data_IF_621586010561
#
_entry.id   IF_621586010561
#
_cell.length_a   1.000
_cell.length_b   1.000
_cell.length_c   1.000
_cell.angle_alpha   90.00
_cell.angle_beta   90.00
_cell.angle_gamma   90.00
#
_symmetry.space_group_name_H-M   'P 1'
#
loop_
_entity.id
_entity.type
_entity.pdbx_description
1 polymer ?
#
# COMPACT_ATOMS: atom_id res chain seq x y z
N UNK A 1 0.24 -9.37 34.97
CA UNK A 1 0.37 -9.48 36.68
C UNK A 1 0.43 -7.96 37.37
N UNK A 2 0.85 -6.95 36.62
CA UNK A 2 0.91 -6.08 37.28
C UNK A 2 -0.05 -5.20 37.96
N UNK A 3 -1.14 -4.85 37.20
CA UNK A 3 -2.29 -4.44 38.20
C UNK A 3 -2.77 -4.68 38.70
N UNK A 4 -2.85 -5.83 39.09
CA UNK A 4 -3.40 -6.70 40.06
C UNK A 4 -2.87 -6.72 41.45
N UNK A 5 -1.22 -6.85 41.16
CA UNK A 5 -0.57 -6.75 42.55
C UNK A 5 -0.76 -4.91 43.00
N UNK A 6 -0.88 -3.67 42.12
CA UNK A 6 -0.64 -2.76 42.37
C UNK A 6 -2.36 -2.30 42.86
N UNK A 7 -3.14 -2.85 42.32
CA UNK A 7 -4.83 -2.46 42.83
C UNK A 7 -4.70 -2.66 44.67
N UNK A 8 -4.04 -4.37 44.80
CA UNK A 8 -4.50 -4.89 45.82
C UNK A 8 -3.34 -4.07 47.41
N UNK A 9 -2.54 -3.06 46.89
CA UNK A 9 -1.89 -2.40 48.02
C UNK A 9 -2.77 -1.45 48.06
N UNK A 10 -4.19 -1.21 47.36
CA UNK A 10 -5.31 -0.17 48.38
C UNK A 10 -5.96 -0.90 49.79
N UNK A 11 -6.36 -0.36 50.55
CA UNK A 11 -6.72 -0.91 51.67
C UNK A 11 -8.48 -0.71 51.67
N UNK A 12 -8.56 0.62 51.02
CA UNK A 12 -10.05 1.13 50.74
C UNK A 12 -9.55 1.57 49.47
N UNK A 13 -10.07 1.54 47.94
CA UNK A 13 -10.30 1.84 47.15
C UNK A 13 -11.82 2.25 46.52
N UNK A 14 -11.75 3.79 46.22
CA UNK A 14 -13.00 3.96 45.64
C UNK A 14 -13.17 3.49 43.88
N UNK A 15 -14.74 2.71 43.45
CA UNK A 15 -14.88 2.83 42.28
C UNK A 15 -14.73 4.28 41.17
N UNK A 16 -14.09 5.56 41.70
CA UNK A 16 -14.06 6.41 40.54
C UNK A 16 -12.27 6.46 40.64
N UNK A 17 -11.89 6.08 41.27
CA UNK A 17 -10.26 6.02 41.71
C UNK A 17 -9.82 4.63 40.86
N UNK A 18 -10.66 3.31 40.89
CA UNK A 18 -10.55 2.09 40.38
C UNK A 18 -10.54 2.09 38.67
N UNK A 19 -11.42 3.12 38.58
CA UNK A 19 -11.88 3.40 37.03
C UNK A 19 -10.83 4.28 36.31
N UNK A 20 -10.65 5.03 36.99
CA UNK A 20 -8.78 5.89 36.48
C UNK A 20 -8.12 5.10 36.07
N UNK A 21 -7.68 4.86 37.44
CA UNK A 21 -6.17 3.67 37.31
C UNK A 21 -6.49 2.52 35.84
N UNK A 22 -8.01 1.83 35.47
CA UNK A 22 -8.03 1.42 34.81
C UNK A 22 -8.06 1.51 33.70
N UNK A 23 -8.78 3.27 33.32
CA UNK A 23 -8.57 3.75 31.83
C UNK A 23 -6.91 4.19 31.22
N UNK A 24 -6.29 4.38 32.68
CA UNK A 24 -5.00 4.90 32.36
C UNK A 24 -4.29 3.43 31.93
N UNK A 25 -4.42 2.39 32.37
CA UNK A 25 -3.82 1.15 32.68
C UNK A 25 -4.18 0.96 30.92
N UNK A 26 -5.56 0.62 30.61
CA UNK A 26 -5.99 0.19 29.12
C UNK A 26 -6.00 1.47 28.02
N UNK A 27 -5.60 2.20 28.14
CA UNK A 27 -5.07 3.25 27.16
C UNK A 27 -6.91 4.15 27.05
N UNK A 28 -7.46 3.57 27.54
CA UNK A 28 -8.95 4.29 26.94
C UNK A 28 -8.95 5.60 26.94
N UNK A 29 -8.94 6.06 25.57
CA UNK A 29 -9.36 7.39 25.14
C UNK A 29 -10.53 8.04 25.63
N UNK A 30 -10.07 9.05 26.52
CA UNK A 30 -10.99 10.18 26.64
C UNK A 30 -11.82 10.48 25.77
N UNK A 31 -13.14 11.26 25.99
CA UNK A 31 -14.02 11.72 24.79
C UNK A 31 -13.33 12.89 23.97
N UNK A 32 -12.53 13.58 24.86
CA UNK A 32 -11.80 14.56 24.14
C UNK A 32 -10.52 13.96 22.78
N UNK A 33 -9.60 12.99 23.94
CA UNK A 33 -9.35 12.67 22.18
C UNK A 33 -9.95 11.98 21.34
N UNK A 34 -11.14 11.23 21.81
CA UNK A 34 -11.99 10.34 20.78
C UNK A 34 -12.27 11.52 19.56
N UNK A 35 -12.25 12.92 20.22
CA UNK A 35 -13.02 13.67 19.17
C UNK A 35 -11.95 14.78 18.84
N UNK A 36 -11.23 15.00 18.94
CA UNK A 36 -9.52 15.42 18.10
C UNK A 36 -9.44 13.91 17.52
N UNK A 37 -9.11 12.74 17.73
CA UNK A 37 -8.87 11.68 16.78
C UNK A 37 -10.32 12.10 15.51
N UNK A 38 -11.42 11.82 15.71
CA UNK A 38 -12.49 12.82 14.81
C UNK A 38 -12.51 13.45 14.00
N UNK A 39 -11.66 14.51 14.47
CA UNK A 39 -11.46 15.68 13.98
C UNK A 39 -10.39 15.63 12.58
N UNK A 40 -9.43 14.79 13.16
CA UNK A 40 -8.23 14.83 12.41
C UNK A 40 -8.10 13.96 11.40
N UNK A 41 -9.24 12.40 11.48
CA UNK A 41 -8.91 11.25 10.28
C UNK A 41 -9.24 11.89 8.96
N UNK A 42 -8.49 10.93 8.19
CA UNK A 42 -8.54 11.39 6.26
C UNK A 42 -8.65 9.85 6.50
N UNK A 43 -9.28 9.51 5.21
CA UNK A 43 -9.38 8.21 4.26
C UNK A 43 -7.67 7.78 4.22
N UNK A 44 -6.76 6.83 4.32
CA UNK A 44 -5.92 6.01 4.34
C UNK A 44 -5.81 5.81 2.76
N UNK A 45 -4.02 5.51 1.86
CA UNK A 45 -4.01 5.36 0.91
C UNK A 45 -4.07 3.87 0.15
N UNK A 46 -4.69 3.34 1.31
CA UNK A 46 -5.22 1.58 1.11
C UNK A 46 -6.48 0.86 1.90
N UNK A 47 -6.83 2.69 2.36
CA UNK A 47 -8.31 2.12 2.90
C UNK A 47 -9.70 2.51 1.86
N UNK A 48 -10.41 1.96 1.76
CA UNK A 48 -11.97 2.14 0.42
C UNK A 48 -12.51 3.27 1.61
N UNK A 49 -12.95 4.07 0.78
CA UNK A 49 -14.02 5.20 1.41
C UNK A 49 -15.28 4.50 2.02
N UNK A 50 -15.62 3.60 1.99
CA UNK A 50 -16.48 2.77 3.13
C UNK A 50 -15.83 2.20 4.44
N UNK A 51 -14.09 1.94 4.16
CA UNK A 51 -13.73 1.72 5.30
C UNK A 51 -13.79 2.73 6.23
N UNK A 52 -13.39 3.90 5.67
CA UNK A 52 -13.33 5.12 5.95
C UNK A 52 -14.14 5.88 6.62
N UNK A 53 -15.27 5.91 6.39
CA UNK A 53 -16.74 6.20 6.67
C UNK A 53 -17.13 5.21 7.95
N UNK A 54 -17.21 3.72 7.60
CA UNK A 54 -16.96 2.99 9.15
C UNK A 54 -16.15 3.02 10.20
N UNK A 55 -15.17 3.56 10.21
CA UNK A 55 -13.99 4.48 11.27
C UNK A 55 -14.73 5.42 11.87
N UNK A 56 -14.89 6.65 10.84
CA UNK A 56 -15.68 7.65 11.34
C UNK A 56 -16.85 8.05 12.28
N UNK A 57 -17.50 6.58 11.87
CA UNK A 57 -18.91 6.84 12.69
C UNK A 57 -18.55 5.61 13.63
N UNK A 58 -17.65 4.49 13.89
CA UNK A 58 -17.36 4.15 15.43
C UNK A 58 -16.67 4.62 16.06
N UNK A 59 -15.77 6.08 15.58
CA UNK A 59 -15.00 7.05 16.55
C UNK A 59 -16.74 7.82 16.84
N UNK A 60 -17.44 8.20 16.33
CA UNK A 60 -18.72 9.27 16.86
C UNK A 60 -18.72 8.13 17.84
N UNK A 61 -19.92 6.84 17.36
CA UNK A 61 -20.51 6.26 18.40
C UNK A 61 -19.82 6.60 19.96
N UNK A 62 -18.05 5.78 19.85
CA UNK A 62 -17.08 6.16 21.12
C UNK A 62 -17.23 7.63 21.65
N UNK A 63 -17.36 8.43 21.12
CA UNK A 63 -17.29 9.72 21.89
C UNK A 63 -18.79 9.48 22.40
N UNK A 64 -20.22 9.82 21.99
CA UNK A 64 -21.20 9.82 22.61
C UNK A 64 -21.43 8.61 23.38
N UNK A 65 -20.53 7.72 23.51
CA UNK A 65 -20.65 6.58 24.45
C UNK A 65 -19.56 6.96 25.85
N UNK A 66 -18.56 7.62 25.43
CA UNK A 66 -17.99 8.00 26.57
C UNK A 66 -17.97 9.15 27.14
N UNK A 67 -18.74 10.08 26.16
CA UNK A 67 -19.46 11.53 26.98
C UNK A 67 -20.95 11.37 27.54
N UNK A 68 -21.33 10.12 27.75
CA UNK A 68 -22.87 9.53 28.36
C UNK A 68 -22.19 9.09 29.63
N UNK A 69 -21.11 7.56 30.07
CA UNK A 69 -20.50 7.11 30.85
C UNK A 69 -19.67 8.10 31.62
N UNK A 70 -18.97 8.89 31.24
CA UNK A 70 -17.97 10.04 31.89
C UNK A 70 -18.46 11.14 32.63
N UNK A 71 -19.74 10.84 33.34
CA UNK A 71 -20.50 12.28 34.05
C UNK A 71 -19.63 12.21 35.25
N UNK A 72 -18.14 11.88 35.47
CA UNK A 72 -17.89 12.56 36.66
C UNK A 72 -17.34 14.44 36.16
N UNK A 73 -17.62 15.03 37.20
CA UNK A 73 -17.38 16.36 37.36
C UNK A 73 -16.55 17.29 36.51
N UNK A 74 -15.25 16.15 36.32
CA UNK A 74 -14.25 16.80 35.22
C UNK A 74 -14.01 16.86 33.78
N UNK A 75 -15.01 16.04 33.37
CA UNK A 75 -15.25 15.49 31.86
C UNK A 75 -15.79 16.49 31.27
N UNK A 76 -15.29 16.98 29.93
CA UNK A 76 -15.88 17.94 29.08
C UNK A 76 -17.02 17.05 28.80
N UNK A 77 -18.32 17.29 28.18
CA UNK A 77 -19.24 16.77 27.42
C UNK A 77 -19.81 17.37 26.29
N UNK A 78 -19.65 16.92 25.36
CA UNK A 78 -19.80 17.50 23.76
C UNK A 78 -21.49 17.18 23.49
N UNK A 79 -21.65 18.33 23.29
CA UNK A 79 -23.23 18.34 22.28
C UNK A 79 -23.34 17.31 21.09
N UNK A 80 -24.53 16.40 20.93
CA UNK A 80 -24.61 15.43 20.50
C UNK A 80 -24.73 16.59 19.11
N UNK A 81 -25.41 17.38 18.68
CA UNK A 81 -25.60 18.04 17.47
C UNK A 81 -23.85 18.57 16.86
N UNK A 82 -23.14 19.42 17.68
CA UNK A 82 -22.00 19.21 17.77
C UNK A 82 -21.11 17.98 17.51
N UNK A 83 -21.06 17.18 17.70
CA UNK A 83 -20.15 15.69 16.90
C UNK A 83 -20.70 15.59 16.29
N UNK A 84 -21.89 15.65 15.71
CA UNK A 84 -22.74 15.28 14.51
C UNK A 84 -22.47 16.27 13.40
N UNK A 85 -22.23 18.06 13.55
CA UNK A 85 -21.59 18.81 12.93
C UNK A 85 -20.17 18.36 11.92
N UNK A 86 -19.16 17.93 13.32
CA UNK A 86 -18.46 17.41 13.35
C UNK A 86 -18.01 16.23 12.20
N UNK A 87 -18.57 14.94 12.64
CA UNK A 87 -18.68 14.00 11.73
C UNK A 87 -19.14 14.61 10.60
N UNK A 88 -20.34 14.98 10.02
CA UNK A 88 -20.13 15.18 8.85
C UNK A 88 -19.18 15.86 8.01
N UNK A 89 -18.39 17.11 8.68
CA UNK A 89 -17.59 17.76 8.06
C UNK A 89 -16.18 16.87 8.21
N UNK A 90 -15.84 16.13 8.85
CA UNK A 90 -14.93 15.14 8.99
C UNK A 90 -14.84 14.19 7.63
N UNK A 91 -16.26 13.93 7.45
CA UNK A 91 -16.49 12.92 6.40
C UNK A 91 -16.14 13.70 4.73
N UNK A 92 -17.12 15.09 4.97
CA UNK A 92 -16.88 15.76 4.00
C UNK A 92 -15.45 16.08 3.20
N UNK A 93 -14.66 16.34 4.02
CA UNK A 93 -12.84 16.64 4.27
C UNK A 93 -12.06 15.72 3.98
N UNK A 94 -12.18 14.20 4.54
CA UNK A 94 -11.41 13.15 4.75
C UNK A 94 -11.53 12.14 3.81
N UNK A 95 -12.15 12.16 2.71
CA UNK A 95 -12.23 11.51 1.38
C UNK A 95 -11.06 11.88 0.76
N UNK A 96 -10.85 10.34 -0.02
CA UNK A 96 -9.54 11.39 -1.19
C UNK A 96 -9.82 11.34 -2.30
N UNK A 97 -11.08 10.52 -2.69
CA UNK A 97 -11.28 10.85 -4.41
C UNK A 97 -12.61 11.77 -4.00
N UNK A 98 -12.14 13.35 -5.18
CA UNK A 98 -12.61 14.14 -5.21
C UNK A 98 -13.94 13.73 -5.55
N UNK A 99 -14.22 13.04 -6.75
CA UNK A 99 -15.50 12.89 -7.81
C UNK A 99 -16.45 11.68 -6.49
N UNK A 100 -15.91 11.35 -5.80
CA UNK A 100 -16.55 10.52 -4.75
C UNK A 100 -17.02 11.90 -3.44
N UNK A 101 -16.05 12.67 -2.95
CA UNK A 101 -16.68 14.02 -2.26
C UNK A 101 -17.45 14.58 -2.79
N UNK A 102 -17.30 14.65 -4.28
CA UNK A 102 -18.28 15.96 -4.62
C UNK A 102 -20.10 15.27 -4.33
N UNK A 103 -19.94 13.93 -5.11
CA UNK A 103 -21.33 13.42 -4.73
C UNK A 103 -22.11 12.89 -3.44
N UNK A 104 -21.15 12.69 -2.27
CA UNK A 104 -21.69 12.88 -1.12
C UNK A 104 -21.78 14.32 -0.46
N UNK A 105 -20.76 15.11 -0.93
CA UNK A 105 -21.06 16.41 -0.01
C UNK A 105 -22.27 16.88 0.07
N UNK A 106 -23.25 17.10 -1.28
CA UNK A 106 -24.89 17.28 -1.36
C UNK A 106 -25.47 16.88 0.17
N UNK A 107 -25.62 15.46 0.36
CA UNK A 107 -26.12 14.91 1.37
C UNK A 107 -25.50 14.79 2.59
N UNK A 108 -24.36 15.65 2.72
CA UNK A 108 -23.16 15.94 4.29
C UNK A 108 -24.33 17.65 4.74
N UNK A 109 -25.02 18.39 3.50
CA UNK A 109 -24.89 19.35 4.12
C UNK A 109 -26.84 19.23 4.94
N UNK A 110 -27.47 18.00 4.95
CA UNK A 110 -28.39 17.58 5.41
C UNK A 110 -27.81 17.46 7.13
N UNK A 111 -27.76 17.93 7.99
CA UNK A 111 -27.78 17.77 9.11
C UNK A 111 -29.04 16.52 9.69
N UNK A 112 -30.18 16.27 9.12
CA UNK A 112 -30.76 15.00 9.70
C UNK A 112 -30.48 13.70 8.92
N UNK A 113 -29.45 13.75 8.23
CA UNK A 113 -29.46 12.38 7.60
C UNK A 113 -29.10 11.08 8.26
N UNK A 114 -29.70 9.65 8.09
CA UNK A 114 -29.05 8.88 8.90
C UNK A 114 -28.22 7.94 8.37
N UNK A 115 -27.53 7.13 9.30
CA UNK A 115 -26.31 6.33 8.58
C UNK A 115 -26.24 5.60 7.92
N UNK A 116 -27.51 4.42 7.83
CA UNK A 116 -28.26 3.97 6.62
C UNK A 116 -28.08 4.52 5.31
N UNK A 117 -28.64 5.97 5.21
CA UNK A 117 -28.87 6.48 4.05
C UNK A 117 -27.32 7.52 3.98
N UNK A 118 -26.46 7.78 4.85
CA UNK A 118 -24.84 7.91 4.11
C UNK A 118 -24.13 6.74 3.92
N UNK A 119 -24.40 5.64 4.20
CA UNK A 119 -23.60 4.45 4.01
C UNK A 119 -23.72 3.91 2.56
N UNK A 120 -25.68 4.42 2.55
CA UNK A 120 -26.22 4.16 1.16
C UNK A 120 -25.85 5.08 -0.07
N UNK A 121 -25.57 5.98 0.09
CA UNK A 121 -24.55 7.30 -0.47
C UNK A 121 -23.65 6.82 -0.82
N UNK A 122 -22.47 6.92 0.02
CA UNK A 122 -21.13 6.71 -0.42
C UNK A 122 -21.06 5.37 -1.04
N UNK A 123 -21.63 4.29 -0.79
CA UNK A 123 -21.63 3.17 -1.68
C UNK A 123 -22.23 3.71 -3.29
N UNK A 124 -23.16 4.12 -3.64
CA UNK A 124 -23.51 4.26 -4.86
C UNK A 124 -22.38 5.44 -5.52
N UNK A 125 -22.05 6.40 -4.59
CA UNK A 125 -20.91 7.38 -5.13
C UNK A 125 -19.67 6.34 -5.74
N UNK A 126 -18.97 5.72 -4.68
CA UNK A 126 -17.80 4.54 -5.06
C UNK A 126 -18.52 3.85 -6.56
N UNK A 127 -19.34 3.26 -6.37
CA UNK A 127 -19.74 2.53 -7.67
C UNK A 127 -19.80 3.09 -8.86
N UNK A 128 -20.35 4.41 -9.14
CA UNK A 128 -20.59 5.43 -10.11
C UNK A 128 -19.20 5.81 -10.74
N UNK A 129 -18.01 5.90 -9.81
CA UNK A 129 -16.49 6.45 -9.45
C UNK A 129 -15.77 5.29 -10.35
N UNK A 130 -16.29 4.04 -10.15
CA UNK A 130 -15.41 2.92 -9.59
C UNK A 130 -16.15 2.88 -12.04
N UNK A 131 -17.28 2.47 -12.03
CA UNK A 131 -18.09 2.57 -13.30
C UNK A 131 -16.88 3.43 -13.97
N UNK A 132 -17.05 4.86 -13.97
CA UNK A 132 -16.57 5.89 -14.56
C UNK A 132 -15.07 5.60 -15.15
N UNK A 133 -14.43 4.99 -14.28
CA UNK A 133 -12.63 4.56 -13.91
C UNK A 133 -12.86 3.41 -15.36
N UNK A 134 -13.68 2.79 -14.85
CA UNK A 134 -13.62 1.51 -15.96
C UNK A 134 -13.99 1.66 -17.34
N UNK A 135 -14.77 2.74 -17.63
CA UNK A 135 -15.05 3.24 -18.99
C UNK A 135 -14.10 3.60 -19.34
N UNK A 136 -13.32 4.52 -18.06
CA UNK A 136 -12.24 5.61 -18.88
C UNK A 136 -10.94 4.34 -19.18
N UNK A 137 -10.69 3.55 -18.92
CA UNK A 137 -9.99 2.48 -18.84
C UNK A 137 -10.04 1.78 -20.26
N UNK A 138 -11.37 1.32 -20.51
CA UNK A 138 -11.70 1.08 -21.75
C UNK A 138 -11.30 1.91 -22.71
N UNK A 139 -12.40 2.93 -22.47
CA UNK A 139 -11.72 3.83 -24.00
C UNK A 139 -10.40 4.21 -24.38
N UNK A 140 -9.42 4.28 -23.05
CA UNK A 140 -8.23 4.05 -23.42
C UNK A 140 -7.54 2.94 -24.18
N UNK A 141 -8.01 1.52 -24.14
CA UNK A 141 -7.63 0.51 -24.84
C UNK A 141 -8.32 0.29 -26.14
N UNK A 142 -9.57 1.05 -26.68
CA UNK A 142 -10.27 1.00 -27.17
C UNK A 142 -10.60 2.32 -28.25
N UNK A 143 -9.23 2.93 -27.96
CA UNK A 143 -8.87 4.66 -28.96
C UNK A 143 -8.72 4.08 -30.69
N UNK A 144 -9.61 4.17 -31.50
CA UNK A 144 -8.96 4.12 -32.64
C UNK A 144 -7.93 4.82 -32.71
N UNK A 145 -6.70 4.21 -33.40
CA UNK A 145 -5.49 5.55 -33.94
C UNK A 145 -5.89 5.69 -35.37
N UNK A 146 -6.44 7.27 -34.92
CA UNK A 146 -7.02 7.84 -35.62
C UNK A 146 -5.53 9.08 -36.38
N UNK A 147 -5.50 8.27 -37.31
CA UNK A 147 -4.08 8.60 -38.35
C UNK A 147 -4.77 10.54 -38.40
N UNK A 148 -3.80 11.12 -37.56
CA UNK A 148 -3.90 12.42 -37.96
C UNK A 148 -3.10 13.01 -39.00
N UNK A 149 -3.54 12.71 -40.15
CA UNK A 149 -3.49 13.22 -41.54
C UNK A 149 -3.37 14.66 -41.43
N UNK A 150 -2.41 15.68 -40.88
CA UNK A 150 -1.52 16.95 -41.19
C UNK A 150 -1.15 17.38 -39.53
N UNK A 151 0.46 16.37 -39.56
CA UNK A 151 1.64 16.90 -38.44
C UNK A 151 2.97 16.00 -38.82
N UNK A 152 2.45 15.33 -40.03
CA UNK A 152 3.37 14.22 -40.34
C UNK A 152 5.14 14.65 -40.31
N UNK A 153 4.98 15.88 -41.01
CA UNK A 153 6.42 16.75 -41.13
C UNK A 153 7.11 16.86 -39.57
N UNK A 154 6.94 17.65 -38.94
CA UNK A 154 7.28 18.16 -37.37
C UNK A 154 7.13 16.91 -36.61
N UNK A 155 6.66 15.76 -36.51
CA UNK A 155 7.04 14.92 -35.48
C UNK A 155 7.77 13.53 -36.53
N UNK A 156 7.86 13.57 -37.54
CA UNK A 156 8.91 13.01 -38.00
C UNK A 156 10.46 13.35 -38.10
N UNK A 157 10.60 14.51 -38.32
CA UNK A 157 12.07 15.44 -38.00
C UNK A 157 12.59 15.39 -36.18
N UNK A 158 10.83 15.63 -35.43
CA UNK A 158 11.72 15.15 -34.12
C UNK A 158 12.19 13.77 -33.43
N UNK A 159 10.81 12.71 -33.89
CA UNK A 159 11.68 11.26 -34.04
C UNK A 159 13.37 11.15 -34.47
N UNK A 160 13.40 11.88 -35.71
CA UNK A 160 14.89 11.41 -35.92
C UNK A 160 15.44 12.03 -35.43
N UNK A 161 15.28 13.37 -35.09
CA UNK A 161 16.66 13.63 -34.18
C UNK A 161 16.76 13.04 -32.80
N UNK A 162 15.37 12.81 -32.08
CA UNK A 162 15.74 11.86 -31.03
C UNK A 162 16.72 10.71 -31.26
N UNK A 163 16.32 10.30 -32.45
CA UNK A 163 17.19 8.54 -32.70
C UNK A 163 18.61 9.41 -33.59
N UNK A 164 18.90 10.19 -34.24
CA UNK A 164 20.50 10.61 -34.17
C UNK A 164 20.89 11.04 -32.69
N UNK A 165 20.08 12.11 -31.91
CA UNK A 165 21.28 11.73 -30.19
C UNK A 165 21.09 10.37 -29.70
N UNK A 166 20.52 9.68 -29.79
CA UNK A 166 20.44 8.52 -29.50
C UNK A 166 21.47 7.55 -29.95
N UNK A 167 21.96 7.84 -31.34
CA UNK A 167 23.12 7.38 -31.80
C UNK A 167 24.33 7.76 -31.54
N UNK A 168 24.13 9.31 -31.58
CA UNK A 168 25.66 9.90 -30.77
C UNK A 168 25.80 9.85 -29.70
N UNK A 169 24.95 9.83 -29.21
CA UNK A 169 25.35 9.52 -27.25
C UNK A 169 25.38 7.65 -26.83
N UNK A 170 25.20 6.72 -28.12
CA UNK A 170 25.78 5.74 -28.29
C UNK A 170 27.07 5.08 -28.61
N UNK A 171 27.57 6.20 -29.17
CA UNK A 171 29.06 5.98 -29.52
C UNK A 171 29.80 6.70 -28.52
N UNK A 172 28.52 8.29 -27.93
CA UNK A 172 30.04 8.76 -26.90
C UNK A 172 30.21 7.78 -25.46
N UNK A 173 29.06 7.09 -25.22
CA UNK A 173 28.94 6.05 -23.98
C UNK A 173 30.31 4.96 -24.21
N UNK A 174 30.23 3.88 -25.94
CA UNK A 174 31.44 3.99 -26.11
C UNK A 174 32.87 4.16 -26.22
N UNK A 175 32.85 5.36 -26.47
CA UNK A 175 34.03 6.18 -26.10
C UNK A 175 34.73 6.20 -24.88
N UNK A 176 33.75 6.59 -24.05
CA UNK A 176 33.53 6.93 -22.63
C UNK A 176 34.06 5.02 -21.73
N UNK A 177 33.46 4.49 -22.36
CA UNK A 177 33.80 2.89 -21.54
C UNK A 177 35.07 2.65 -22.37
N UNK A 178 35.48 2.67 -23.90
CA UNK A 178 36.89 2.77 -23.95
C UNK A 178 38.55 3.65 -22.77
N UNK A 179 37.63 4.59 -22.99
CA UNK A 179 38.65 5.48 -21.90
C UNK A 179 38.67 5.52 -20.79
N UNK A 180 37.26 4.37 -19.98
CA UNK A 180 37.69 4.01 -18.60
C UNK A 180 38.07 2.42 -18.64
N UNK A 181 38.14 1.88 -19.80
CA UNK A 181 39.16 0.87 -19.99
C UNK A 181 40.33 0.85 -19.79
N UNK A 182 41.17 2.22 -20.18
CA UNK A 182 42.08 2.68 -20.32
C UNK A 182 43.05 3.11 -18.88
N UNK A 183 42.02 4.04 -18.47
CA UNK A 183 42.00 4.36 -16.98
C UNK A 183 42.60 3.16 -15.58
N UNK A 184 41.51 2.19 -16.01
CA UNK A 184 40.93 1.05 -15.58
C UNK A 184 42.48 0.30 -15.45
N UNK A 185 43.46 0.02 -16.58
CA UNK A 185 44.00 -0.21 -16.70
C UNK A 185 45.57 -0.14 -16.24
N UNK A 186 45.74 1.57 -16.43
CA UNK A 186 46.52 2.47 -15.58
C UNK A 186 47.08 2.31 -14.30
N UNK A 187 45.12 2.07 -13.87
CA UNK A 187 45.19 2.09 -12.10
C UNK A 187 45.84 1.20 -12.06
N UNK A 188 45.62 -0.27 -12.44
CA UNK A 188 46.04 -1.81 -12.08
C UNK A 188 47.06 -1.79 -11.95
N UNK A 189 48.23 -1.27 -13.11
CA UNK A 189 49.64 -1.23 -12.88
C UNK A 189 50.25 -0.55 -11.46
N UNK A 190 49.32 0.10 -10.89
CA UNK A 190 49.92 1.11 -9.81
C UNK A 190 49.35 0.27 -8.02
N UNK A 191 49.02 -0.65 -8.17
CA UNK A 191 48.89 -1.13 -7.25
C UNK A 191 49.75 -2.55 -6.88
N UNK A 192 50.60 -2.22 -5.46
CA UNK A 192 51.47 -2.84 -4.52
C UNK A 192 50.80 -4.28 -4.09
N UNK A 193 51.16 -5.84 -3.81
CA UNK A 193 50.46 -6.73 -3.78
C UNK A 193 51.02 -6.94 -2.22
N UNK A 194 49.42 -6.98 -1.62
CA UNK A 194 49.39 -7.89 -0.57
C UNK A 194 47.96 -7.27 0.65
N UNK A 195 46.96 -7.51 0.54
CA UNK A 195 45.88 -8.04 1.87
C UNK A 195 44.91 -9.09 1.29
N UNK A 196 44.63 -9.98 2.17
CA UNK A 196 43.26 -10.66 1.58
C UNK A 196 41.73 -10.18 2.38
N UNK A 197 41.35 -10.48 1.07
CA UNK A 197 39.66 -10.53 1.18
C UNK A 197 38.58 -9.70 1.29
N UNK A 198 37.21 -9.77 0.58
CA UNK A 198 36.58 -10.96 0.36
C UNK A 198 36.05 -10.79 -1.01
N UNK A 199 35.94 -12.52 -1.13
CA UNK A 199 35.58 -13.24 -2.81
C UNK A 199 33.81 -12.65 -2.53
N UNK A 200 33.18 -12.11 -3.14
CA UNK A 200 32.23 -11.56 -3.31
C UNK A 200 31.58 -12.51 -4.98
N UNK A 201 31.19 -13.31 -4.90
CA UNK A 201 30.94 -14.13 -6.60
C UNK A 201 29.41 -14.25 -6.16
N UNK A 202 28.91 -13.26 -6.41
CA UNK A 202 27.00 -13.48 -6.50
C UNK A 202 26.02 -12.89 -7.25
N UNK A 203 26.78 -11.96 -8.08
CA UNK A 203 25.94 -11.73 -9.10
C UNK A 203 26.02 -11.61 -10.69
N UNK A 204 26.76 -12.64 -11.40
CA UNK A 204 27.31 -12.77 -12.69
C UNK A 204 26.63 -14.42 -13.12
N UNK A 205 25.34 -14.24 -13.12
CA UNK A 205 24.37 -15.82 -14.03
C UNK A 205 23.36 -15.40 -14.08
N UNK A 206 22.30 -15.51 -15.24
CA UNK A 206 21.39 -15.78 -15.85
C UNK A 206 20.19 -14.77 -16.22
N UNK A 207 20.18 -13.93 -17.06
CA UNK A 207 18.93 -13.49 -17.74
C UNK A 207 18.08 -14.39 -18.38
N UNK A 208 18.93 -15.88 -18.54
CA UNK A 208 17.69 -16.73 -19.68
C UNK A 208 16.99 -17.52 -18.46
N UNK A 209 15.69 -18.07 -18.96
CA UNK A 209 14.89 -18.78 -18.00
C UNK A 209 15.43 -20.31 -17.49
N UNK A 210 14.70 -21.01 -16.64
CA UNK A 210 15.70 -22.51 -16.20
C UNK A 210 15.21 -23.12 -17.75
N UNK A 211 15.89 -23.84 -18.06
CA UNK A 211 15.24 -24.96 -19.33
C UNK A 211 15.11 -26.64 -17.93
N UNK A 212 14.65 -27.22 -18.49
CA UNK A 212 14.31 -28.80 -17.85
C UNK A 212 15.66 -29.45 -18.69
N UNK A 213 15.86 -30.56 -18.19
CA UNK A 213 16.82 -31.14 -18.49
C UNK A 213 16.70 -32.11 -20.11
N UNK A 214 15.66 -32.46 -20.54
CA UNK A 214 14.94 -32.72 -21.73
C UNK A 214 15.36 -31.64 -22.70
N UNK A 215 14.61 -30.98 -22.42
CA UNK A 215 14.81 -29.61 -23.23
C UNK A 215 15.89 -28.64 -23.63
N UNK A 216 16.51 -29.18 -22.61
CA UNK A 216 18.32 -28.84 -22.73
C UNK A 216 18.89 -29.95 -23.91
N UNK A 217 18.40 -30.84 -24.12
CA UNK A 217 19.07 -31.82 -24.61
C UNK A 217 18.66 -32.30 -26.00
N UNK A 218 17.47 -31.58 -26.37
CA UNK A 218 16.40 -31.36 -27.10
C UNK A 218 16.70 -29.88 -28.16
N UNK A 219 17.51 -29.07 -27.37
CA UNK A 219 17.51 -27.81 -28.09
C UNK A 219 16.71 -26.38 -28.55
N UNK A 220 15.92 -27.28 -27.31
CA UNK A 220 14.20 -26.35 -26.85
C UNK A 220 14.92 -24.81 -26.10
N UNK A 221 14.44 -23.79 -26.87
CA UNK A 221 14.59 -22.33 -26.47
C UNK A 221 13.57 -22.23 -24.74
N UNK A 222 12.89 -22.60 -24.94
CA UNK A 222 11.87 -22.73 -23.80
C UNK A 222 10.84 -23.76 -23.14
N UNK A 223 10.92 -23.75 -21.90
CA UNK A 223 9.89 -25.30 -21.49
C UNK A 223 8.43 -24.33 -21.02
N UNK A 224 7.67 -25.53 -22.34
CA UNK A 224 6.39 -25.13 -21.82
C UNK A 224 5.65 -26.06 -20.57
N UNK A 225 6.32 -26.58 -19.79
CA UNK A 225 6.21 -27.50 -19.00
C UNK A 225 7.02 -27.21 -17.74
N UNK A 226 6.95 -28.21 -16.80
CA UNK A 226 7.64 -27.93 -15.43
C UNK A 226 9.08 -27.74 -15.69
N UNK A 227 9.97 -26.66 -15.77
CA UNK A 227 11.57 -26.64 -15.44
C UNK A 227 12.31 -27.59 -14.46
N UNK A 228 11.50 -28.05 -13.58
CA UNK A 228 12.14 -28.46 -12.09
C UNK A 228 12.23 -30.10 -12.22
N UNK A 229 11.04 -30.63 -12.54
CA UNK A 229 10.92 -32.15 -12.89
C UNK A 229 10.43 -32.88 -14.33
N UNK A 230 10.17 -31.96 -15.39
CA UNK A 230 10.14 -32.01 -16.58
C UNK A 230 8.61 -32.68 -17.36
N UNK A 231 7.91 -32.37 -15.86
CA UNK A 231 6.50 -33.01 -16.16
C UNK A 231 5.29 -31.66 -16.99
N UNK A 232 4.47 -32.51 -17.94
CA UNK A 232 3.74 -31.65 -18.70
C UNK A 232 2.70 -30.78 -17.91
N UNK A 233 2.34 -32.04 -17.09
CA UNK A 233 0.69 -31.53 -15.80
C UNK A 233 0.83 -30.05 -15.25
N UNK A 234 1.87 -29.67 -14.97
CA UNK A 234 2.21 -28.79 -14.04
C UNK A 234 3.36 -27.67 -14.47
N UNK A 235 3.52 -26.52 -14.18
CA UNK A 235 4.71 -25.22 -14.41
C UNK A 235 5.27 -25.35 -12.45
N UNK A 236 6.36 -24.62 -12.79
CA UNK A 236 7.32 -24.93 -11.42
C UNK A 236 6.91 -24.25 -10.52
N UNK A 237 6.15 -23.60 -10.31
CA UNK A 237 4.94 -22.99 -9.77
C UNK A 237 4.30 -23.58 -8.77
N UNK A 238 3.94 -24.61 -9.45
CA UNK A 238 3.13 -25.73 -8.99
C UNK A 238 3.69 -27.01 -8.21
N UNK A 239 5.03 -26.93 -8.38
CA UNK A 239 5.54 -28.60 -8.49
C UNK A 239 6.51 -28.57 -7.19
N UNK A 240 5.49 -29.87 -6.47
CA UNK A 240 5.59 -30.32 -5.35
C UNK A 240 7.13 -30.77 -5.16
N UNK A 241 7.85 -31.12 -5.83
CA UNK A 241 9.75 -31.17 -5.88
C UNK A 241 10.29 -29.86 -6.15
N UNK A 242 9.48 -28.70 -5.93
CA UNK A 242 10.43 -27.25 -5.77
C UNK A 242 9.98 -26.84 -4.16
N UNK A 243 10.00 -27.80 -2.83
CA UNK A 243 9.53 -27.53 -1.72
C UNK A 243 11.13 -26.74 -1.28
N UNK A 244 12.27 -26.76 -1.25
CA UNK A 244 13.69 -26.42 -1.27
C UNK A 244 14.71 -25.27 -1.90
N UNK A 245 13.67 -24.42 -2.72
CA UNK A 245 14.48 -23.01 -2.55
C UNK A 245 14.40 -21.70 -2.81
N UNK A 246 12.54 -21.41 -2.13
CA UNK A 246 11.74 -20.19 -2.04
C UNK A 246 12.19 -19.89 -0.14
N UNK A 247 13.18 -19.24 0.37
CA UNK A 247 13.41 -18.61 1.54
C UNK A 247 12.51 -17.47 1.56
N UNK A 248 12.31 -17.23 0.92
CA UNK A 248 11.28 -15.14 0.75
C UNK A 248 10.18 -15.22 1.91
N UNK A 249 9.74 -16.97 2.32
CA UNK A 249 8.73 -16.66 3.35
C UNK A 249 9.14 -17.62 4.62
N UNK A 250 9.86 -17.69 5.04
CA UNK A 250 10.16 -18.32 6.36
C UNK A 250 10.63 -17.24 7.75
N UNK A 251 10.05 -16.20 7.57
CA UNK A 251 9.20 -14.99 8.68
C UNK A 251 8.07 -14.71 8.97
N UNK A 252 7.08 -15.78 8.27
CA UNK A 252 5.33 -15.53 8.79
C UNK A 252 5.12 -17.10 8.95
N UNK A 253 5.21 -17.71 10.42
CA UNK A 253 3.71 -18.15 10.97
C UNK A 253 4.45 -18.80 11.92
N UNK A 254 4.48 -18.94 13.29
CA UNK A 254 4.38 -20.33 14.27
C UNK A 254 4.12 -21.71 14.12
N UNK A 255 4.47 -22.61 14.07
CA UNK A 255 4.27 -24.15 13.78
C UNK A 255 2.91 -24.01 14.87
N UNK A 256 1.76 -24.53 14.40
CA UNK A 256 0.68 -24.69 15.35
C UNK A 256 0.49 -26.03 14.71
N UNK A 257 0.45 -27.17 16.28
CA UNK A 257 0.63 -28.22 16.21
C UNK A 257 0.92 -29.83 15.57
N UNK A 258 1.84 -30.26 16.41
CA UNK A 258 2.17 -32.02 15.97
C UNK A 258 1.13 -32.49 16.82
N UNK A 259 0.14 -33.22 16.30
CA UNK A 259 -0.34 -34.72 17.07
C UNK A 259 0.43 -35.74 16.23
#
# INVERSE_FOLDING_TARGET
MVLRSYVETYKDLSLERLRKILRNHYDVKSATELYQSLASICQGSKETPQEFLMRALDLRQKILFSSTQDQSEDTLVYENDHIRKLFLRTVGTGLQDENVRLRVWGYLKNPTISDEELILQVNNAVSTENERVRKLRNQNLNRPKHAQVSQVAEKAESLDKIIKTLEALKVEVAQVKSQLKDINQETEQARLPNLPAPVDTRNQRRNTPPKCLQCQTSGNDKCSHCFICGSDNHFAIGCRQNRGKNTLNSRRLPLRGQK
#
